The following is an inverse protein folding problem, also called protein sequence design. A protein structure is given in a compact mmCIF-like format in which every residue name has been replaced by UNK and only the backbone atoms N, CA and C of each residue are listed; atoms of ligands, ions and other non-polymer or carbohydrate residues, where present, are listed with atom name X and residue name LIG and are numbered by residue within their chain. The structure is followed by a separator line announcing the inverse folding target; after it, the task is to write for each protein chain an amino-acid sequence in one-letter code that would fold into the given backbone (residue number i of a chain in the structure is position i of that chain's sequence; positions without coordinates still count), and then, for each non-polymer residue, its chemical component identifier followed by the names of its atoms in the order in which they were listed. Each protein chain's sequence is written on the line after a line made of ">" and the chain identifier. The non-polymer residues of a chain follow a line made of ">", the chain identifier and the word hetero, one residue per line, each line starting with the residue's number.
data_IF_719747188420
#
_entry.id   IF_719747188420
#
_cell.length_a   1.000
_cell.length_b   1.000
_cell.length_c   1.000
_cell.angle_alpha   90.00
_cell.angle_beta   90.00
_cell.angle_gamma   90.00
#
_symmetry.space_group_name_H-M   'P 1'
#
loop_
_entity.id
_entity.type
_entity.pdbx_description
1 polymer ?
#
# COMPACT_ATOMS: atom_id res chain seq x y z
N UNK A 1 20.47 -12.06 1.26
CA UNK A 1 19.91 -11.31 1.82
C UNK A 1 19.39 -11.76 3.25
N UNK A 2 19.64 -11.48 4.29
CA UNK A 2 19.25 -11.67 5.82
C UNK A 2 18.79 -10.49 5.97
N UNK A 3 17.80 -10.90 7.13
CA UNK A 3 17.21 -9.83 8.08
C UNK A 3 17.80 -9.76 9.80
N UNK A 4 17.64 -8.82 9.91
CA UNK A 4 18.11 -8.52 11.59
C UNK A 4 17.32 -8.13 12.15
N UNK A 5 17.16 -8.31 13.13
CA UNK A 5 16.28 -7.79 14.85
C UNK A 5 16.79 -6.77 15.91
N UNK A 6 17.27 -5.25 15.72
CA UNK A 6 18.48 -4.92 16.60
C UNK A 6 17.68 -4.06 17.47
N UNK A 7 17.47 -4.65 18.60
CA UNK A 7 17.20 -3.33 20.03
C UNK A 7 18.65 -2.67 20.11
N UNK A 8 18.12 -1.56 20.52
CA UNK A 8 18.77 -0.44 21.17
C UNK A 8 17.77 0.20 22.51
N UNK A 9 18.53 0.94 23.24
CA UNK A 9 17.46 1.14 24.13
C UNK A 9 16.18 2.62 24.28
N UNK A 10 16.73 3.50 22.87
CA UNK A 10 15.44 4.34 22.41
C UNK A 10 14.73 3.59 20.73
N UNK A 11 15.44 2.72 20.44
CA UNK A 11 15.45 2.35 18.77
C UNK A 11 15.44 1.26 18.96
N UNK A 12 14.36 0.28 17.85
CA UNK A 12 14.34 -1.48 17.16
C UNK A 12 14.48 -1.04 15.96
N UNK A 13 15.45 -1.82 15.50
CA UNK A 13 15.95 -1.38 13.95
C UNK A 13 15.52 -3.13 13.29
N UNK A 14 14.76 -3.03 12.31
CA UNK A 14 14.65 -3.99 11.12
C UNK A 14 15.50 -3.86 9.72
N UNK A 15 16.65 -4.62 10.26
CA UNK A 15 17.60 -4.72 9.02
C UNK A 15 17.55 -5.59 7.95
N UNK A 16 17.95 -5.26 6.68
CA UNK A 16 18.11 -5.73 5.79
C UNK A 16 19.79 -6.05 5.29
N UNK A 17 20.60 -6.86 5.43
CA UNK A 17 22.17 -7.40 5.57
C UNK A 17 21.96 -8.16 4.15
N UNK A 18 23.23 -8.16 3.71
CA UNK A 18 23.81 -8.72 2.22
C UNK A 18 22.73 -8.80 1.27
N UNK A 19 22.31 -8.17 1.18
CA UNK A 19 21.58 -7.40 -0.40
C UNK A 19 22.06 -7.15 -1.76
N UNK A 20 21.55 -7.64 -2.48
CA UNK A 20 22.58 -7.59 -3.96
C UNK A 20 22.67 -6.10 -3.86
N UNK A 21 23.61 -5.60 -4.65
CA UNK A 21 23.85 -4.25 -4.95
C UNK A 21 22.50 -3.74 -6.39
N UNK A 22 22.18 -4.97 -7.33
CA UNK A 22 20.96 -4.25 -8.05
C UNK A 22 19.76 -4.12 -7.47
N UNK A 23 19.03 -4.79 -6.12
CA UNK A 23 18.15 -4.78 -5.46
C UNK A 23 18.44 -3.32 -4.68
N UNK A 24 19.30 -2.95 -4.25
CA UNK A 24 19.21 -1.71 -3.43
C UNK A 24 18.38 -0.57 -3.95
N UNK A 25 18.01 -0.24 -4.93
CA UNK A 25 17.06 1.12 -5.97
C UNK A 25 15.66 0.11 -5.42
N UNK A 26 15.35 -0.88 -5.54
CA UNK A 26 13.99 -1.59 -5.04
C UNK A 26 13.83 -1.68 -3.39
N UNK A 27 14.86 -1.46 -2.73
CA UNK A 27 14.65 -1.17 -1.34
C UNK A 27 14.23 -0.01 -0.86
N UNK A 28 14.91 0.98 -1.60
CA UNK A 28 15.10 2.68 -1.02
C UNK A 28 13.48 3.33 -1.85
N UNK A 29 12.96 2.14 -2.89
CA UNK A 29 11.69 2.76 -3.50
C UNK A 29 10.34 1.93 -2.26
N UNK A 30 10.90 1.01 -1.59
CA UNK A 30 10.30 0.72 -0.50
C UNK A 30 10.40 1.32 0.79
N UNK A 31 10.94 2.18 0.64
CA UNK A 31 12.09 2.93 2.01
C UNK A 31 12.42 2.73 3.00
N UNK A 32 13.10 1.64 2.28
CA UNK A 32 14.27 1.41 3.66
C UNK A 32 15.40 1.70 3.01
N UNK A 33 16.19 2.90 4.07
CA UNK A 33 17.51 3.62 3.81
C UNK A 33 18.60 2.83 4.61
N UNK A 34 19.28 3.05 3.66
CA UNK A 34 21.09 2.82 3.91
C UNK A 34 21.08 3.05 5.68
N UNK A 35 21.48 2.54 6.26
CA UNK A 35 21.59 2.47 8.04
C UNK A 35 23.48 2.66 8.42
N UNK A 36 23.56 3.42 9.48
CA UNK A 36 24.43 3.65 10.16
C UNK A 36 25.19 2.11 10.60
N UNK A 37 24.33 1.63 10.86
CA UNK A 37 25.00 -0.08 10.82
C UNK A 37 25.30 -1.20 10.03
N UNK A 38 24.88 -0.88 8.85
CA UNK A 38 25.02 -1.11 7.77
C UNK A 38 23.87 -1.57 7.37
N UNK A 39 23.69 -2.23 5.79
CA UNK A 39 22.67 -2.55 5.07
C UNK A 39 21.33 -1.25 5.34
N UNK A 40 20.22 -1.86 4.94
CA UNK A 40 19.19 -1.08 4.86
C UNK A 40 17.92 -1.09 5.72
N UNK A 41 17.62 -0.17 6.26
CA UNK A 41 16.33 -0.80 7.39
C UNK A 41 15.54 0.84 7.43
N UNK A 42 14.70 0.63 8.77
CA UNK A 42 13.85 1.37 9.53
C UNK A 42 13.81 1.05 10.55
N UNK A 43 13.81 2.22 11.85
CA UNK A 43 13.73 2.00 13.52
C UNK A 43 12.85 2.52 13.48
N UNK A 44 12.43 1.78 14.54
CA UNK A 44 11.10 2.19 15.29
C UNK A 44 11.39 2.36 16.82
N UNK A 45 10.22 3.11 17.73
CA UNK A 45 10.82 3.54 19.12
C UNK A 45 10.76 1.76 20.06
N UNK A 46 11.06 1.25 20.60
CA UNK A 46 11.45 0.31 21.23
C UNK A 46 10.66 0.15 22.21
N UNK A 47 9.51 0.95 22.60
CA UNK A 47 8.65 0.86 23.53
C UNK A 47 7.45 0.10 22.68
N UNK A 48 7.44 -0.26 20.89
CA UNK A 48 6.06 0.05 20.49
C UNK A 48 6.13 -1.51 20.57
N UNK A 49 4.71 -1.13 21.24
CA UNK A 49 4.04 -2.82 21.18
C UNK A 49 4.32 -4.10 20.02
N UNK A 50 4.09 -5.10 19.80
CA UNK A 50 4.19 -6.19 19.14
C UNK A 50 5.87 -6.39 18.24
N UNK A 51 6.47 -5.53 18.33
CA UNK A 51 7.99 -5.61 17.66
C UNK A 51 7.97 -6.66 17.41
N UNK A 52 8.12 -7.61 18.06
CA UNK A 52 9.03 -9.14 17.77
C UNK A 52 7.89 -9.73 16.61
N UNK A 53 6.25 -9.43 16.58
CA UNK A 53 5.67 -9.86 15.91
C UNK A 53 5.89 -9.46 14.57
N UNK A 54 5.92 -8.54 14.39
CA UNK A 54 6.21 -7.51 13.26
C UNK A 54 7.43 -7.94 12.43
N UNK A 55 8.31 -8.36 13.11
CA UNK A 55 9.85 -8.53 12.61
C UNK A 55 9.62 -10.11 11.89
N UNK A 56 8.92 -10.72 12.47
CA UNK A 56 8.86 -12.42 12.19
C UNK A 56 8.20 -12.09 10.80
N UNK A 57 7.24 -11.03 10.38
CA UNK A 57 6.20 -10.82 9.25
C UNK A 57 7.24 -10.39 8.57
N UNK A 58 8.46 -9.25 8.95
CA UNK A 58 8.73 -8.68 8.05
C UNK A 58 10.34 -9.55 7.55
N UNK A 59 10.86 -10.51 8.01
CA UNK A 59 11.59 -11.50 8.12
C UNK A 59 10.80 -12.55 6.96
N UNK A 60 9.62 -13.08 6.91
CA UNK A 60 9.04 -14.01 5.93
C UNK A 60 8.67 -13.20 5.09
N UNK A 61 8.43 -11.66 4.51
CA UNK A 61 8.18 -11.14 3.70
C UNK A 61 8.72 -10.55 2.54
N UNK A 62 9.82 -9.93 3.53
CA UNK A 62 10.38 -8.65 2.65
C UNK A 62 11.91 -8.94 1.48
N UNK A 63 12.08 -10.61 1.36
CA UNK A 63 12.63 -10.68 0.12
C UNK A 63 11.03 -10.92 -0.97
N UNK A 64 10.34 -11.71 -1.08
CA UNK A 64 9.22 -11.78 -2.01
C UNK A 64 8.78 -9.86 -2.07
N UNK A 65 9.13 -9.15 -0.88
CA UNK A 65 8.35 -8.11 -1.32
C UNK A 65 9.54 -6.92 -2.08
N UNK A 66 10.72 -7.26 -2.27
CA UNK A 66 12.10 -6.47 -2.74
C UNK A 66 11.85 -6.70 -4.27
N UNK A 67 11.87 -8.53 -4.39
CA UNK A 67 12.37 -9.08 -5.85
C UNK A 67 11.04 -8.61 -6.40
N UNK A 68 9.34 -8.55 -6.07
CA UNK A 68 8.87 -7.82 -6.52
C UNK A 68 8.55 -6.34 -6.98
N UNK A 69 9.14 -5.38 -6.06
CA UNK A 69 9.28 -3.88 -5.79
C UNK A 69 10.48 -3.61 -7.06
N UNK A 70 11.62 -4.67 -7.45
CA UNK A 70 12.60 -5.04 -8.43
C UNK A 70 11.98 -5.30 -9.67
N UNK A 71 10.93 -5.74 -10.10
CA UNK A 71 10.34 -6.63 -11.49
C UNK A 71 11.02 -7.71 -11.47
N UNK A 72 11.51 -8.67 -10.31
CA UNK A 72 12.02 -9.90 -10.59
C UNK A 72 11.04 -11.14 -10.18
N UNK A 73 9.91 -10.67 -9.81
CA UNK A 73 8.52 -12.01 -9.15
C UNK A 73 7.33 -10.74 -9.93
N UNK A 74 6.37 -11.80 -10.44
CA UNK A 74 5.39 -11.13 -10.47
C UNK A 74 4.30 -11.24 -9.20
N UNK A 75 3.72 -9.58 -9.04
CA UNK A 75 2.76 -9.01 -8.07
C UNK A 75 1.41 -10.24 -8.14
N UNK A 76 0.87 -11.00 -7.22
CA UNK A 76 -0.13 -11.64 -7.29
C UNK A 76 -1.32 -10.81 -6.35
N UNK A 77 -1.46 -9.21 -7.13
CA UNK A 77 -2.44 -8.19 -6.57
C UNK A 77 -3.56 -8.77 -6.43
N UNK A 78 -4.10 -9.60 -7.40
CA UNK A 78 -5.73 -10.20 -7.09
C UNK A 78 -5.78 -11.04 -5.88
N UNK A 79 -4.53 -11.67 -6.13
CA UNK A 79 -5.22 -12.94 -4.61
C UNK A 79 -4.74 -12.16 -3.42
N UNK A 80 -3.89 -10.92 -3.39
CA UNK A 80 -3.46 -10.03 -2.31
C UNK A 80 -5.14 -9.20 -2.07
N UNK A 81 -5.82 -8.95 -2.93
CA UNK A 81 -7.18 -8.32 -2.56
C UNK A 81 -7.98 -9.16 -2.31
N UNK A 82 -8.16 -10.54 -2.85
CA UNK A 82 -8.99 -10.83 -2.63
C UNK A 82 -9.21 -11.49 -0.86
N UNK A 83 -7.43 -11.96 -0.53
CA UNK A 83 -7.47 -12.32 0.66
C UNK A 83 -7.39 -10.86 1.50
N UNK A 84 -7.45 -9.58 1.72
CA UNK A 84 -7.85 -8.94 2.00
C UNK A 84 -9.16 -8.56 2.35
N UNK A 85 -10.10 -8.83 1.21
CA UNK A 85 -11.66 -9.26 1.09
C UNK A 85 -12.45 -9.56 2.20
N UNK A 86 -11.36 -10.60 1.66
CA UNK A 86 -12.56 -12.50 2.40
C UNK A 86 -11.98 -11.80 4.10
N UNK A 87 -11.27 -11.19 4.81
CA UNK A 87 -10.46 -11.01 5.85
C UNK A 87 -11.20 -9.92 6.87
N UNK A 88 -11.73 -8.94 5.75
CA UNK A 88 -12.60 -7.64 6.09
C UNK A 88 -14.36 -7.87 5.84
N UNK A 89 -14.71 -8.78 5.59
CA UNK A 89 -16.26 -9.02 4.90
C UNK A 89 -17.27 -9.10 5.40
N UNK A 90 -16.91 -9.61 7.04
CA UNK A 90 -17.57 -9.40 8.67
C UNK A 90 -17.39 -8.12 9.35
N UNK A 91 -16.69 -6.96 8.92
CA UNK A 91 -15.98 -5.95 9.67
C UNK A 91 -17.52 -4.78 9.43
N UNK A 92 -17.81 -4.53 10.79
CA UNK A 92 -18.22 -2.81 10.48
C UNK A 92 -17.54 -1.88 10.50
N UNK A 93 -16.48 -2.03 9.10
CA UNK A 93 -15.12 -0.84 9.04
C UNK A 93 -15.58 -0.31 7.57
N UNK A 94 -15.31 0.86 7.78
CA UNK A 94 -15.34 1.99 5.91
C UNK A 94 -13.99 1.94 5.70
N UNK A 95 -14.40 1.47 4.58
CA UNK A 95 -12.77 1.56 3.64
C UNK A 95 -13.01 2.31 2.00
N UNK A 96 -11.72 2.46 1.33
CA UNK A 96 -11.94 2.58 -0.11
C UNK A 96 -10.56 2.17 -0.95
N UNK A 97 -10.51 1.76 -1.74
CA UNK A 97 -9.49 1.21 -2.57
C UNK A 97 -8.88 2.28 -3.51
N UNK A 98 -7.51 2.92 -3.31
CA UNK A 98 -6.87 3.76 -3.88
C UNK A 98 -5.43 3.62 -4.89
N UNK A 99 -5.19 4.03 -6.11
CA UNK A 99 -3.82 3.76 -6.60
C UNK A 99 -4.49 2.83 -7.54
N UNK A 100 -3.18 1.95 -8.35
CA UNK A 100 -3.13 1.47 -9.50
C UNK A 100 -4.42 0.55 -8.63
N UNK A 101 -4.68 -0.15 -8.29
CA UNK A 101 -5.72 -1.37 -8.08
C UNK A 101 -6.70 -1.31 -8.33
N UNK A 102 -6.78 0.25 -7.40
CA UNK A 102 -8.39 1.09 -7.65
C UNK A 102 -8.64 0.98 -9.30
N UNK A 103 -7.73 1.53 -10.28
CA UNK A 103 -7.82 1.29 -11.62
C UNK A 103 -7.90 -0.05 -12.14
N UNK A 104 -7.22 -0.75 -12.02
CA UNK A 104 -7.35 -2.40 -12.20
C UNK A 104 -8.96 -3.13 -11.81
N UNK A 105 -9.14 -3.40 -10.46
CA UNK A 105 -10.25 -3.41 -10.25
C UNK A 105 -11.67 -3.08 -11.32
N UNK A 106 -11.71 -1.68 -12.06
CA UNK A 106 -12.38 -1.07 -13.06
C UNK A 106 -12.00 -1.54 -14.40
N UNK A 107 -11.08 -2.58 -14.58
CA UNK A 107 -10.98 -3.18 -15.91
C UNK A 107 -10.03 -2.64 -17.08
N UNK A 108 -9.33 -1.78 -16.27
CA UNK A 108 -7.92 -0.80 -16.70
C UNK A 108 -6.91 -1.44 -16.89
N UNK A 109 -6.18 -1.79 -17.94
CA UNK A 109 -5.00 -2.80 -17.80
C UNK A 109 -4.21 -2.34 -17.31
N UNK A 110 -3.99 -1.88 -16.20
CA UNK A 110 -2.76 -1.51 -15.46
C UNK A 110 -2.47 -2.99 -14.35
N UNK A 111 -1.15 -3.18 -14.23
CA UNK A 111 -0.57 -4.19 -13.89
C UNK A 111 -0.14 -3.11 -12.15
N UNK A 112 -1.13 -3.34 -10.95
CA UNK A 112 -0.55 -2.67 -9.53
C UNK A 112 0.98 -3.26 -9.29
N UNK A 113 1.53 -2.20 -8.33
CA UNK A 113 3.19 -2.49 -7.65
C UNK A 113 2.14 -2.92 -6.41
N UNK A 114 1.13 -2.54 -5.74
CA UNK A 114 0.78 -2.32 -4.07
C UNK A 114 -1.20 -2.40 -4.44
N UNK A 115 -1.50 -2.60 -3.07
CA UNK A 115 -2.98 -2.32 -2.78
C UNK A 115 -2.56 -1.80 -1.85
N UNK A 116 -3.70 0.04 -1.94
CA UNK A 116 -3.94 0.65 -1.39
C UNK A 116 -4.88 0.93 -0.74
N UNK A 117 -4.91 1.11 0.07
CA UNK A 117 -6.49 1.41 1.18
C UNK A 117 -6.56 2.38 1.90
N UNK A 118 -7.77 3.45 1.81
CA UNK A 118 -8.23 4.68 2.85
C UNK A 118 -8.96 3.99 3.71
N UNK A 119 -8.65 3.81 4.88
CA UNK A 119 -10.05 3.52 5.94
C UNK A 119 -10.83 5.45 6.19
N UNK A 120 -11.79 5.32 5.94
CA UNK A 120 -12.47 6.32 6.28
C UNK A 120 -12.43 7.24 7.89
N UNK A 121 -12.32 6.58 8.90
CA UNK A 121 -11.46 6.91 9.96
C UNK A 121 -9.87 6.45 11.17
N UNK A 122 -9.72 6.78 11.71
CA UNK A 122 -8.41 6.37 12.34
C UNK A 122 -8.83 4.97 13.26
N UNK A 123 -10.23 5.06 13.28
CA UNK A 123 -10.94 3.76 14.23
C UNK A 123 -10.89 2.69 12.84
N UNK A 124 -11.53 3.26 12.06
CA UNK A 124 -11.40 1.89 10.82
C UNK A 124 -9.78 1.70 10.45
N UNK A 125 -8.89 1.80 10.54
CA UNK A 125 -7.31 2.26 10.23
C UNK A 125 -6.70 1.13 11.62
N UNK A 126 -7.69 1.47 13.08
CA UNK A 126 -7.17 0.83 14.12
C UNK A 126 -7.65 -0.48 13.74
N UNK A 127 -9.22 -0.68 13.73
CA UNK A 127 -9.44 -2.05 12.91
C UNK A 127 -9.17 -3.18 12.42
N UNK A 128 -8.57 -2.48 10.83
CA UNK A 128 -7.24 -3.02 9.97
C UNK A 128 -6.62 -3.43 10.63
N UNK A 129 -5.84 -2.40 11.64
CA UNK A 129 -4.64 -3.34 12.06
C UNK A 129 -4.76 -4.17 13.37
N UNK A 130 -5.33 -4.23 13.73
CA UNK A 130 -6.06 -5.19 14.84
C UNK A 130 -6.49 -6.79 14.26
N UNK A 131 -7.37 -6.58 13.06
CA UNK A 131 -7.40 -7.64 11.87
C UNK A 131 -6.61 -8.36 11.11
N UNK A 132 -5.35 -7.47 10.93
CA UNK A 132 -4.49 -8.10 10.54
C UNK A 132 -2.97 -8.30 11.04
N UNK A 133 -2.97 -8.02 12.59
CA UNK A 133 -2.04 -8.17 13.09
C UNK A 133 -0.69 -9.40 12.81
N UNK A 134 -1.21 -10.03 12.44
CA UNK A 134 -0.71 -11.19 12.55
C UNK A 134 0.08 -11.28 10.69
N UNK A 135 0.08 -10.50 10.02
CA UNK A 135 0.28 -9.68 8.45
C UNK A 135 0.91 -8.47 8.53
N UNK A 136 0.53 -8.04 9.51
CA UNK A 136 1.84 -6.53 9.82
C UNK A 136 3.21 -6.57 9.44
N UNK A 137 4.12 -6.09 8.34
CA UNK A 137 5.70 -6.08 8.87
C UNK A 137 6.31 -4.89 9.04
N UNK A 138 5.73 -3.78 9.40
CA UNK A 138 6.13 -2.58 10.19
C UNK A 138 5.20 -2.19 11.37
N UNK A 139 5.41 -1.57 12.58
CA UNK A 139 4.26 -0.82 12.93
C UNK A 139 3.61 0.10 12.46
N UNK A 140 2.47 0.29 12.71
CA UNK A 140 2.03 1.58 11.93
C UNK A 140 2.18 3.00 12.86
N UNK A 141 2.44 3.93 11.80
CA UNK A 141 3.29 5.03 12.17
C UNK A 141 2.41 6.43 11.77
N UNK A 142 2.43 7.42 12.19
CA UNK A 142 2.67 8.66 11.36
C UNK A 142 3.74 8.85 10.36
N UNK A 143 2.89 8.96 9.20
CA UNK A 143 3.42 10.00 7.79
C UNK A 143 3.04 10.87 6.85
N UNK A 144 3.84 11.83 6.23
CA UNK A 144 3.20 13.32 5.68
C UNK A 144 2.22 13.43 5.44
N UNK A 145 1.44 12.21 4.77
CA UNK A 145 -0.17 12.13 4.16
C UNK A 145 -0.94 11.81 5.23
N UNK A 146 -0.57 10.94 6.56
CA UNK A 146 -1.62 10.46 7.07
C UNK A 146 -1.18 10.39 9.01
N UNK A 147 -2.67 10.30 9.72
CA UNK A 147 -2.07 10.50 11.64
C UNK A 147 -1.58 8.69 11.37
N UNK A 148 -1.92 7.79 10.18
CA UNK A 148 -1.27 6.37 10.45
C UNK A 148 -1.30 5.67 9.22
N UNK A 149 -0.08 5.59 9.04
CA UNK A 149 0.31 4.09 7.47
C UNK A 149 0.67 3.08 8.24
N UNK A 150 0.00 1.93 7.72
CA UNK A 150 0.73 0.09 7.68
C UNK A 150 0.85 0.15 6.76
N UNK A 151 2.06 -1.32 6.67
CA UNK A 151 2.33 -2.15 5.73
C UNK A 151 2.21 -3.45 6.20
N UNK A 152 1.78 -3.90 5.38
CA UNK A 152 1.33 -5.42 5.12
C UNK A 152 1.62 -6.51 3.89
N UNK A 153 1.81 -7.36 4.45
CA UNK A 153 1.62 -7.95 3.14
C UNK A 153 0.82 -9.66 3.13
N UNK A 154 0.29 -10.08 2.17
CA UNK A 154 -0.25 -11.00 1.64
C UNK A 154 -0.17 -11.81 0.24
N UNK A 155 1.46 -12.06 0.16
CA UNK A 155 1.87 -12.24 -1.30
C UNK A 155 2.05 -11.08 -2.31
N UNK A 156 0.69 -10.06 -1.51
CA UNK A 156 1.33 -8.34 -2.47
C UNK A 156 1.84 -7.59 -1.17
N UNK A 157 2.43 -5.95 -0.98
CA UNK A 157 2.28 -5.06 -0.73
C UNK A 157 0.62 -4.99 -0.45
N UNK A 158 0.22 -5.06 0.96
CA UNK A 158 -0.96 -4.19 1.08
C UNK A 158 -1.20 -3.49 2.24
N UNK A 159 -0.95 -1.64 1.96
CA UNK A 159 -1.24 -0.86 2.84
C UNK A 159 -2.33 -0.28 2.95
N UNK A 160 -2.30 0.50 4.33
CA UNK A 160 -3.52 1.54 4.11
C UNK A 160 -3.50 2.74 5.18
N UNK A 161 -4.06 3.95 5.06
CA UNK A 161 -3.53 4.85 5.82
C UNK A 161 -5.30 5.18 6.51
N UNK A 162 -5.11 5.95 7.53
CA UNK A 162 -6.13 6.49 8.00
C UNK A 162 -5.78 7.65 8.46
N UNK A 163 -6.57 8.89 8.61
CA UNK A 163 -6.66 10.26 9.12
C UNK A 163 -5.81 10.87 8.15
N UNK A 164 -6.32 11.25 6.90
CA UNK A 164 -5.14 11.82 5.97
C UNK A 164 -5.67 13.15 6.40
N UNK A 165 -3.97 14.01 5.88
CA UNK A 165 -4.28 15.38 6.03
C UNK A 165 -4.23 15.73 5.49
N UNK A 166 -5.30 17.40 5.58
CA UNK A 166 -5.38 17.89 4.80
C UNK A 166 -4.45 19.63 4.19
N UNK A 167 -3.64 18.82 4.27
CA UNK A 167 -3.02 19.92 4.15
C UNK A 167 -1.66 19.96 3.17
N UNK A 168 -1.10 18.65 2.12
CA UNK A 168 -0.94 18.27 1.15
C UNK A 168 -0.97 18.27 -0.17
N UNK A 169 -0.99 18.58 -1.64
CA UNK A 169 -1.56 18.64 -2.67
C UNK A 169 -1.93 17.34 -3.19
N UNK A 170 -1.47 16.18 -2.80
CA UNK A 170 -2.23 14.72 -3.16
C UNK A 170 -2.87 14.69 -1.96
N UNK A 171 -2.67 14.98 -0.69
CA UNK A 171 -4.13 14.63 0.34
C UNK A 171 -5.72 15.44 -0.03
N UNK A 172 -5.15 16.55 -0.60
CA UNK A 172 -6.76 17.15 -1.63
C UNK A 172 -7.27 16.15 -2.32
N UNK A 173 -6.12 15.47 -3.22
CA UNK A 173 -6.85 14.66 -3.99
C UNK A 173 -7.55 13.11 -3.39
N UNK A 174 -7.20 12.78 -2.61
CA UNK A 174 -7.65 11.87 -1.54
C UNK A 174 -8.77 12.53 -0.97
N UNK A 175 -9.41 13.77 -0.49
CA UNK A 175 -10.12 13.97 0.46
C UNK A 175 -10.94 14.53 -0.33
N UNK A 176 -10.80 14.80 -1.66
CA UNK A 176 -11.87 15.07 -2.68
C UNK A 176 -12.30 13.67 -3.19
N UNK A 177 -11.75 12.77 -3.74
CA UNK A 177 -11.86 11.70 -3.54
C UNK A 177 -12.96 10.71 -2.85
N UNK A 178 -12.34 10.60 -1.40
CA UNK A 178 -13.60 10.37 -0.29
C UNK A 178 -14.69 10.75 -0.49
N UNK A 179 -15.28 11.96 -1.05
CA UNK A 179 -16.59 12.93 -1.44
C UNK A 179 -17.31 11.67 -2.81
N UNK A 180 -16.31 11.38 -3.34
CA UNK A 180 -16.79 10.46 -4.86
C UNK A 180 -16.78 9.17 -5.12
N UNK A 181 -16.23 8.30 -4.40
CA UNK A 181 -16.10 7.01 -4.15
C UNK A 181 -17.28 6.56 -4.71
N UNK A 182 -17.22 5.41 -6.08
CA UNK A 182 -17.87 4.78 -6.71
C UNK A 182 -17.93 3.24 -6.26
N UNK A 183 -19.28 2.40 -6.42
CA UNK A 183 -18.72 1.08 -6.29
C UNK A 183 -18.85 0.52 -7.40
N UNK A 184 -17.79 -0.83 -7.49
CA UNK A 184 -17.59 -1.00 -8.98
C UNK A 184 -17.95 -2.74 -8.13
N UNK A 185 -18.06 -3.49 -9.12
CA UNK A 185 -18.00 -5.30 -9.04
C UNK A 185 -17.03 -5.68 -9.79
N UNK A 186 -16.11 -6.26 -8.96
CA UNK A 186 -14.88 -6.86 -8.70
C UNK A 186 -14.91 -8.65 -8.28
N UNK A 187 -15.06 -9.92 -9.27
CA UNK A 187 -15.18 -11.07 -8.77
C UNK A 187 -16.08 -11.48 -7.91
N UNK A 188 -17.03 -10.51 -7.55
CA UNK A 188 -18.62 -10.61 -6.82
C UNK A 188 -18.31 -10.28 -5.77
N UNK A 189 -17.30 -9.05 -5.23
CA UNK A 189 -17.26 -8.42 -4.55
C UNK A 189 -17.12 -6.90 -5.25
N UNK A 190 -18.35 -6.14 -4.46
CA UNK A 190 -18.41 -4.35 -4.11
C UNK A 190 -17.19 -3.72 -3.11
N UNK A 191 -16.46 -2.66 -4.32
CA UNK A 191 -15.31 -2.15 -4.13
C UNK A 191 -15.43 -0.73 -3.99
N UNK A 192 -15.12 0.21 -3.33
CA UNK A 192 -15.35 1.59 -3.69
C UNK A 192 -14.21 2.08 -3.76
N UNK A 193 -14.51 3.04 -4.93
CA UNK A 193 -13.05 3.03 -5.86
C UNK A 193 -13.16 4.66 -6.06
N UNK A 194 -12.01 5.56 -6.60
CA UNK A 194 -12.41 7.06 -6.84
C UNK A 194 -12.83 7.38 -8.36
N UNK A 195 -13.33 8.33 -8.59
CA UNK A 195 -13.74 8.04 -10.02
C UNK A 195 -12.10 8.40 -11.23
N UNK A 196 -12.04 7.80 -12.32
CA UNK A 196 -10.62 7.89 -12.82
C UNK A 196 -10.14 9.01 -13.34
N UNK A 197 -11.20 9.39 -13.32
CA UNK A 197 -10.62 11.16 -13.72
C UNK A 197 -9.71 12.03 -12.86
N UNK A 198 -9.85 11.16 -11.43
CA UNK A 198 -9.33 12.11 -9.94
C UNK A 198 -7.82 11.63 -10.46
N UNK A 199 -7.87 10.18 -10.39
CA UNK A 199 -6.39 9.45 -10.18
C UNK A 199 -5.75 9.72 -12.05
N UNK A 200 -6.58 10.63 -13.10
CA UNK A 200 -5.66 10.98 -14.23
C UNK A 200 -4.85 11.84 -13.62
N UNK A 201 -6.08 13.38 -13.69
CA UNK A 201 -4.72 14.65 -12.64
C UNK A 201 -3.78 13.83 -11.56
N UNK A 202 -3.56 12.90 -10.75
CA UNK A 202 -2.97 12.54 -10.01
C UNK A 202 -1.55 12.31 -10.47
N UNK A 203 -1.76 10.97 -11.69
CA UNK A 203 -0.66 10.62 -12.51
C UNK A 203 -0.17 11.41 -13.83
N UNK A 204 -1.18 12.10 -14.18
CA UNK A 204 -0.33 13.45 -14.92
C UNK A 204 0.55 14.52 -13.88
N UNK A 205 0.67 14.83 -12.92
CA UNK A 205 1.14 15.51 -11.72
C UNK A 205 2.64 14.98 -11.57
N UNK A 206 2.23 13.44 -11.54
CA UNK A 206 3.58 12.58 -11.24
C UNK A 206 4.40 11.61 -12.46
N UNK A 207 4.23 12.74 -13.83
CA UNK A 207 4.66 12.22 -14.55
C UNK A 207 4.91 10.80 -15.54
N UNK A 208 3.62 10.13 -15.04
CA UNK A 208 3.26 8.58 -15.68
C UNK A 208 3.02 8.44 -16.40
N UNK A 209 3.13 8.98 -17.80
CA UNK A 209 2.35 8.89 -19.20
C UNK A 209 2.15 7.76 -19.71
N UNK A 210 2.51 6.67 -19.32
CA UNK A 210 2.29 5.43 -19.43
C UNK A 210 0.32 5.21 -19.08
N UNK A 211 0.45 5.51 -17.77
CA UNK A 211 -0.83 5.27 -17.12
C UNK A 211 -1.73 6.54 -17.59
N UNK A 212 -1.48 7.35 -17.63
CA UNK A 212 -2.48 8.41 -18.40
C UNK A 212 -2.78 8.14 -19.56
N UNK A 213 -2.38 7.15 -20.25
CA UNK A 213 -2.84 6.79 -22.09
C UNK A 213 -3.57 6.26 -21.39
N UNK A 214 -3.45 4.77 -20.46
CA UNK A 214 -4.17 3.89 -20.71
C UNK A 214 -6.18 4.30 -19.81
N UNK A 215 -5.24 4.99 -18.62
CA UNK A 215 -6.55 5.57 -18.20
C UNK A 215 -7.59 6.40 -18.99
N UNK A 216 -6.92 7.13 -20.37
CA UNK A 216 -7.34 7.99 -21.60
C UNK A 216 -8.37 7.33 -22.18
N UNK A 217 -7.72 6.04 -22.79
CA UNK A 217 -7.88 5.20 -23.50
C UNK A 217 -9.09 4.78 -22.99
N UNK A 218 -9.28 4.02 -21.93
CA UNK A 218 -10.25 3.70 -20.91
C UNK A 218 -11.50 4.72 -20.89
N UNK A 219 -11.18 6.17 -20.27
CA UNK A 219 -12.49 6.79 -20.63
C UNK A 219 -13.12 7.07 -21.85
N UNK A 220 -12.51 7.24 -23.23
CA UNK A 220 -13.20 7.27 -24.55
C UNK A 220 -13.90 5.85 -24.77
N UNK A 221 -13.63 4.67 -24.64
CA UNK A 221 -14.24 3.32 -24.55
C UNK A 221 -15.38 3.30 -24.03
N UNK A 222 -15.30 3.80 -22.67
CA UNK A 222 -16.48 4.05 -21.92
C UNK A 222 -17.82 4.55 -22.24
N UNK A 223 -17.23 5.91 -22.82
CA UNK A 223 -18.19 7.12 -22.99
C UNK A 223 -19.15 6.58 -24.12
N UNK A 224 -18.47 5.84 -25.31
CA UNK A 224 -19.05 5.80 -26.29
C UNK A 224 -19.26 4.05 -26.18
N UNK A 225 -19.78 3.56 -25.28
CA UNK A 225 -20.75 2.26 -24.58
C UNK A 225 -21.99 2.34 -24.36
N UNK A 226 -22.26 4.06 -24.33
CA UNK A 226 -23.39 4.51 -23.58
C UNK A 226 -25.16 4.27 -24.69
N UNK A 227 -25.30 3.35 -25.89
CA UNK A 227 -25.88 3.72 -26.31
C UNK A 227 -26.85 2.54 -26.55
#
# INVERSE_FOLDING_TARGET
>A
METVFLPDDAQTWFLLTELDADLHQAAERLGYKGTPLGGYGRAFPSDTPHLKTYYQNFAASVEPLILQKAGRMPIPWEAALEAFLERVAALPIKWWLTGSASLAVRGIPIEPGDIDIVATTVSDGQWLDEVFRDKITEPARPDWIAERVTRTFLGARVGWIAGVHAQHGEDVGLLTAARSVEPVTWRGYTILVPPPVLQLNINERRGRTARVQQIRDWLLASSGSSH
#
